data_IF_467627636104
#
_entry.id   IF_467627636104
#
_cell.length_a   1.000
_cell.length_b   1.000
_cell.length_c   1.000
_cell.angle_alpha   90.00
_cell.angle_beta   90.00
_cell.angle_gamma   90.00
#
_symmetry.space_group_name_H-M   'P 1'
#
loop_
_entity.id
_entity.type
_entity.pdbx_description
1 polymer ?
#
# COMPACT_ATOMS: atom_id res chain seq x y z
N UNK A 1 -78.05 -5.50 -10.60
CA UNK A 1 -76.73 -5.94 -10.76
C UNK A 1 -75.52 -5.01 -10.45
N UNK A 2 -74.55 -5.64 -8.90
CA UNK A 2 -73.72 -5.42 -7.83
C UNK A 2 -72.52 -4.16 -8.37
N UNK A 3 -73.09 -3.05 -7.50
CA UNK A 3 -72.23 -2.95 -6.11
C UNK A 3 -70.47 -3.07 -6.14
N UNK A 4 -69.89 -2.24 -5.75
CA UNK A 4 -68.43 -2.29 -4.82
C UNK A 4 -67.27 -2.40 -5.96
N UNK A 5 -66.30 -1.24 -6.09
CA UNK A 5 -65.62 -0.32 -4.86
C UNK A 5 -64.19 -1.01 -4.86
N UNK A 6 -63.46 0.13 -5.17
CA UNK A 6 -61.70 0.81 -4.24
C UNK A 6 -60.99 -0.44 -4.97
N UNK A 7 -59.86 0.27 -5.32
CA UNK A 7 -58.48 0.44 -4.55
C UNK A 7 -57.32 1.29 -5.62
N UNK A 8 -57.09 2.21 -5.17
CA UNK A 8 -55.61 2.79 -5.35
C UNK A 8 -54.59 1.42 -5.54
N UNK A 9 -53.52 1.67 -6.32
CA UNK A 9 -52.06 0.89 -6.17
C UNK A 9 -51.06 2.03 -6.98
N UNK A 10 -50.80 2.52 -5.60
CA UNK A 10 -49.67 3.16 -6.02
C UNK A 10 -48.36 2.63 -5.62
N UNK A 11 -48.01 1.61 -7.56
CA UNK A 11 -46.30 0.99 -7.15
C UNK A 11 -45.66 1.95 -6.76
N UNK A 12 -45.00 2.37 -5.69
CA UNK A 12 -43.80 2.64 -5.41
C UNK A 12 -42.50 1.81 -5.90
N UNK A 13 -42.31 2.63 -7.52
CA UNK A 13 -40.98 2.01 -7.68
C UNK A 13 -39.74 2.25 -6.89
N UNK A 14 -39.68 1.09 -5.96
CA UNK A 14 -38.33 1.19 -5.40
C UNK A 14 -37.32 1.51 -6.19
N UNK A 15 -36.56 2.17 -5.79
CA UNK A 15 -35.38 2.22 -7.02
C UNK A 15 -34.64 1.00 -5.79
N UNK A 16 -34.37 -0.20 -6.44
CA UNK A 16 -33.35 -0.77 -6.54
C UNK A 16 -31.89 -0.37 -6.39
N UNK A 17 -31.64 0.28 -5.48
CA UNK A 17 -29.40 0.76 -4.84
C UNK A 17 -29.63 -0.69 -4.75
N UNK A 18 -28.78 -1.44 -6.02
CA UNK A 18 -27.72 -2.50 -6.69
C UNK A 18 -26.88 -2.41 -5.76
N UNK A 19 -26.17 -2.26 -5.17
CA UNK A 19 -25.21 -2.67 -3.95
C UNK A 19 -24.22 -2.69 -5.31
N UNK A 20 -23.53 -1.64 -5.64
CA UNK A 20 -22.22 -1.86 -6.48
C UNK A 20 -21.10 -2.80 -5.78
N UNK A 21 -20.52 -4.08 -5.73
CA UNK A 21 -19.76 -4.68 -5.42
C UNK A 21 -18.45 -3.40 -5.28
N UNK A 22 -18.15 -2.98 -4.51
CA UNK A 22 -16.75 -2.23 -4.29
C UNK A 22 -15.68 -3.45 -4.53
N UNK A 23 -15.59 -2.66 -5.54
CA UNK A 23 -14.37 -3.71 -6.17
C UNK A 23 -13.36 -4.00 -5.44
N UNK A 24 -13.32 -5.52 -4.75
CA UNK A 24 -12.11 -5.37 -3.80
C UNK A 24 -10.92 -5.37 -4.69
N UNK A 25 -10.07 -4.05 -4.68
CA UNK A 25 -8.88 -3.94 -5.37
C UNK A 25 -8.07 -4.85 -4.78
N UNK A 26 -7.50 -5.62 -6.33
CA UNK A 26 -7.11 -7.00 -5.93
C UNK A 26 -5.60 -6.56 -4.84
N UNK A 27 -5.12 -8.05 -4.28
CA UNK A 27 -4.07 -8.04 -3.80
C UNK A 27 -2.74 -8.29 -4.91
N UNK A 28 -1.95 -7.73 -4.11
CA UNK A 28 -0.41 -7.19 -5.32
C UNK A 28 0.54 -7.56 -4.40
N UNK A 29 1.08 -8.44 -5.15
CA UNK A 29 2.94 -9.11 -4.89
C UNK A 29 3.23 -8.15 -6.40
N UNK A 30 4.79 -7.60 -5.45
CA UNK A 30 5.35 -6.78 -5.93
C UNK A 30 6.84 -6.82 -5.13
N UNK A 31 7.88 -6.94 -6.40
CA UNK A 31 9.24 -6.75 -5.81
C UNK A 31 9.79 -5.45 -5.31
N UNK A 32 10.18 -4.80 -4.39
CA UNK A 32 10.46 -3.34 -4.35
C UNK A 32 11.64 -3.43 -3.64
N UNK A 33 12.38 -2.03 -3.51
CA UNK A 33 13.33 -1.77 -2.60
C UNK A 33 13.05 -0.65 -1.48
N UNK A 34 14.26 -0.93 -0.89
CA UNK A 34 14.19 0.18 0.75
C UNK A 34 15.50 0.18 1.53
N UNK A 35 15.80 1.44 1.36
CA UNK A 35 17.10 2.11 2.15
C UNK A 35 17.03 2.19 3.27
N UNK A 36 18.57 1.32 3.79
CA UNK A 36 18.45 1.95 5.12
C UNK A 36 19.78 2.06 5.67
N UNK A 37 19.95 2.63 6.57
CA UNK A 37 21.42 2.93 7.41
C UNK A 37 21.98 1.86 7.99
N UNK A 38 20.88 1.52 8.45
CA UNK A 38 21.09 0.14 10.05
C UNK A 38 20.84 -1.53 8.71
N UNK A 39 21.95 -2.60 9.03
CA UNK A 39 21.10 -3.98 8.59
C UNK A 39 20.88 -4.27 10.08
N UNK A 40 19.40 -5.14 9.28
CA UNK A 40 18.98 -5.57 9.83
C UNK A 40 18.04 -6.97 9.34
N UNK A 41 17.45 -7.93 10.35
CA UNK A 41 16.88 -9.40 9.74
C UNK A 41 15.05 -8.81 9.37
N UNK A 42 14.51 -7.97 10.34
CA UNK A 42 13.11 -7.63 9.63
C UNK A 42 12.94 -6.42 9.97
N UNK A 43 12.06 -6.08 9.08
CA UNK A 43 11.07 -4.12 9.40
C UNK A 43 10.17 -4.50 10.74
N UNK A 44 10.32 -3.16 11.03
CA UNK A 44 9.83 -3.00 12.42
C UNK A 44 9.38 -1.26 12.04
N UNK A 45 8.35 -1.15 12.44
CA UNK A 45 7.30 0.10 12.81
C UNK A 45 8.30 1.36 13.61
N UNK A 46 8.99 0.64 14.52
CA UNK A 46 9.79 1.16 15.30
C UNK A 46 10.48 2.57 15.23
N UNK A 47 11.24 2.23 14.34
CA UNK A 47 12.13 3.10 13.66
C UNK A 47 12.17 4.18 12.46
N UNK A 48 10.74 3.66 12.32
CA UNK A 48 9.91 4.37 11.06
C UNK A 48 9.58 5.74 11.09
N UNK A 49 9.80 6.61 10.01
CA UNK A 49 8.66 7.47 10.21
C UNK A 49 7.66 7.78 9.48
N UNK A 50 7.20 8.09 10.31
CA UNK A 50 5.33 8.04 10.92
C UNK A 50 4.75 6.35 10.85
N UNK A 51 5.60 5.85 11.60
CA UNK A 51 5.07 4.81 11.37
C UNK A 51 4.57 3.54 10.39
N UNK A 52 5.08 3.92 9.66
CA UNK A 52 4.75 3.16 8.18
C UNK A 52 6.42 3.30 7.67
N UNK A 53 6.54 2.15 6.81
CA UNK A 53 7.34 1.80 5.79
C UNK A 53 7.30 1.99 4.40
N UNK A 54 8.22 2.83 3.46
CA UNK A 54 8.13 3.05 2.65
C UNK A 54 9.22 2.67 1.97
N UNK A 55 9.00 2.04 0.64
CA UNK A 55 9.27 1.18 -0.75
C UNK A 55 9.44 2.22 -1.91
N UNK A 56 10.45 1.26 -2.97
CA UNK A 56 10.51 2.03 -4.30
C UNK A 56 10.26 0.76 -5.27
N UNK A 57 9.76 1.00 -6.72
CA UNK A 57 10.04 0.03 -7.43
C UNK A 57 11.07 0.24 -8.24
N UNK A 58 11.86 1.54 -8.22
CA UNK A 58 13.22 1.50 -9.37
C UNK A 58 14.21 1.90 -7.91
N UNK A 59 14.90 0.83 -7.99
CA UNK A 59 16.21 1.08 -7.00
C UNK A 59 17.44 1.96 -7.34
N UNK A 60 17.37 2.48 -8.98
CA UNK A 60 18.20 3.73 -8.92
C UNK A 60 17.95 5.08 -8.62
N UNK A 61 16.54 4.94 -8.59
CA UNK A 61 15.82 6.45 -7.54
C UNK A 61 15.96 6.38 -6.28
N UNK A 62 16.14 5.01 -5.39
CA UNK A 62 17.02 4.81 -4.04
C UNK A 62 18.58 5.46 -3.81
N UNK A 63 19.34 5.14 -5.13
CA UNK A 63 20.81 5.54 -5.37
C UNK A 63 20.88 6.54 -5.66
N UNK A 64 19.85 7.62 -6.62
CA UNK A 64 20.12 8.95 -6.37
C UNK A 64 19.62 9.57 -5.35
N UNK A 65 18.70 8.93 -4.59
CA UNK A 65 18.21 9.78 -3.25
C UNK A 65 16.32 10.49 -3.98
N UNK A 66 16.08 10.09 -4.77
CA UNK A 66 14.59 10.81 -5.35
C UNK A 66 13.73 9.75 -4.91
N UNK A 67 13.78 8.93 -3.81
CA UNK A 67 12.60 8.51 -3.38
C UNK A 67 12.83 8.58 -1.81
N UNK A 68 11.14 8.69 -1.11
CA UNK A 68 10.84 8.47 -0.06
C UNK A 68 11.50 7.20 1.02
N UNK A 69 11.79 6.34 0.41
CA UNK A 69 12.46 4.98 0.69
C UNK A 69 14.29 5.27 0.83
N UNK A 70 14.81 6.59 0.47
CA UNK A 70 15.92 6.56 0.10
C UNK A 70 16.71 6.05 1.37
N UNK A 71 17.86 5.65 1.77
CA UNK A 71 19.14 5.38 2.39
C UNK A 71 19.67 4.84 2.14
N UNK A 72 21.81 5.51 2.59
CA UNK A 72 22.81 5.66 2.00
C UNK A 72 23.75 4.05 2.17
N UNK A 73 23.32 3.50 2.86
CA UNK A 73 24.34 2.12 3.23
C UNK A 73 23.56 0.87 2.62
N UNK A 74 22.35 0.46 3.16
CA UNK A 74 21.93 -0.93 2.46
C UNK A 74 20.52 -0.45 1.64
N UNK A 75 20.67 -1.46 0.63
CA UNK A 75 19.22 -1.22 -0.26
C UNK A 75 19.35 -2.70 -0.08
N UNK A 76 17.48 -2.92 0.37
CA UNK A 76 16.93 -4.19 0.01
C UNK A 76 15.98 -4.23 -0.36
N UNK A 77 16.00 -5.76 -1.15
CA UNK A 77 14.96 -6.02 -2.15
C UNK A 77 13.88 -7.08 -0.68
N UNK A 78 12.53 -6.44 -1.21
CA UNK A 78 11.51 -6.88 -0.59
C UNK A 78 10.53 -7.15 -1.50
N UNK A 79 9.83 -8.19 -1.27
CA UNK A 79 8.46 -8.91 -1.66
C UNK A 79 7.38 -8.55 -0.66
N UNK A 80 6.89 -7.27 -1.33
CA UNK A 80 5.67 -6.50 -1.02
C UNK A 80 4.39 -7.21 -0.93
N UNK A 81 3.73 -7.78 -0.12
CA UNK A 81 2.26 -7.82 -0.46
C UNK A 81 1.22 -7.10 0.43
N UNK A 82 0.31 -7.03 -0.42
CA UNK A 82 -0.77 -6.15 0.22
C UNK A 82 -2.12 -6.20 -0.53
N UNK A 83 -3.27 -6.66 0.01
CA UNK A 83 -4.49 -7.43 -0.23
C UNK A 83 -4.87 -5.99 -0.66
N UNK A 84 -5.53 -5.18 -0.15
CA UNK A 84 -5.77 -3.59 -0.23
C UNK A 84 -4.61 -2.14 -0.20
N UNK A 85 -4.27 -1.47 -1.38
CA UNK A 85 -3.25 -0.87 -1.06
C UNK A 85 -4.28 0.56 -1.57
N UNK A 86 -4.25 1.47 -0.83
CA UNK A 86 -4.90 2.91 -1.59
C UNK A 86 -4.18 3.45 -2.43
N UNK A 87 -4.57 4.26 -3.32
CA UNK A 87 -3.91 4.89 -4.30
C UNK A 87 -4.15 6.34 -3.80
N UNK A 88 -3.60 7.11 -4.95
CA UNK A 88 -3.68 8.83 -4.26
C UNK A 88 -5.12 9.28 -4.03
N UNK A 89 -6.13 9.16 -4.54
CA UNK A 89 -7.14 9.27 -4.73
C UNK A 89 -7.71 8.80 -2.70
N UNK A 90 -7.67 7.94 -2.37
CA UNK A 90 -7.61 7.74 -0.78
C UNK A 90 -6.39 8.03 -0.16
N UNK A 91 -5.40 8.70 -0.49
CA UNK A 91 -4.06 9.23 -0.04
C UNK A 91 -4.58 10.50 0.55
N UNK A 92 -4.80 11.44 -0.70
CA UNK A 92 -5.17 12.55 -0.37
C UNK A 92 -6.64 13.17 0.19
N UNK A 93 -7.16 12.36 0.76
CA UNK A 93 -8.94 12.15 1.18
C UNK A 93 -8.55 12.04 2.68
N UNK A 94 -7.56 10.93 2.93
CA UNK A 94 -7.42 10.55 4.22
C UNK A 94 -6.27 10.80 4.80
N UNK A 95 -6.05 10.95 6.10
CA UNK A 95 -4.84 10.60 6.79
C UNK A 95 -4.74 9.21 6.97
N UNK A 96 -3.04 8.50 7.32
CA UNK A 96 -2.72 7.64 7.64
C UNK A 96 -3.31 6.60 8.37
N UNK A 97 -3.46 7.64 9.55
CA UNK A 97 -4.51 6.78 10.65
C UNK A 97 -5.93 6.42 10.27
N UNK A 98 -6.86 6.99 8.78
CA UNK A 98 -7.88 7.11 8.62
C UNK A 98 -8.01 5.87 7.54
N UNK A 99 -6.94 5.75 6.98
CA UNK A 99 -6.36 4.53 6.02
C UNK A 99 -6.21 3.12 6.57
N UNK A 100 -5.70 2.79 7.76
CA UNK A 100 -5.70 2.27 8.21
C UNK A 100 -6.99 1.79 8.85
N UNK A 101 -7.28 2.30 9.78
CA UNK A 101 -9.00 2.01 10.20
C UNK A 101 -9.66 1.81 9.25
N UNK A 102 -9.87 2.36 7.97
CA UNK A 102 -10.60 1.53 6.50
C UNK A 102 -10.33 0.62 6.26
N UNK A 103 -8.95 -0.16 7.23
CA UNK A 103 -8.64 -1.14 6.42
C UNK A 103 -7.81 -1.53 4.84
N UNK A 104 -7.36 -0.82 4.70
CA UNK A 104 -6.29 -0.29 4.14
C UNK A 104 -4.90 -1.02 4.44
N UNK A 105 -4.13 -1.74 3.63
CA UNK A 105 -2.83 -2.40 4.09
C UNK A 105 -1.82 -1.33 3.83
N UNK A 106 -1.87 -0.55 2.75
CA UNK A 106 -0.80 0.27 2.12
C UNK A 106 -1.43 1.39 1.43
N UNK A 107 -0.33 2.10 0.27
CA UNK A 107 -0.37 2.85 -0.32
C UNK A 107 0.32 2.82 -1.49
N UNK A 108 -0.35 2.75 -2.61
CA UNK A 108 0.86 3.02 -3.79
C UNK A 108 0.18 4.20 -4.60
N UNK A 109 1.33 4.75 -4.76
CA UNK A 109 1.97 6.22 -4.98
C UNK A 109 3.23 6.33 -6.35
N UNK A 110 2.43 6.11 -7.44
CA UNK A 110 2.90 6.02 -8.47
C UNK A 110 4.00 5.17 -8.42
N UNK A 111 5.04 5.01 -8.44
CA UNK A 111 6.19 4.48 -8.61
C UNK A 111 6.96 3.59 -6.88
N UNK A 112 6.43 4.35 -5.82
CA UNK A 112 6.73 4.12 -4.33
C UNK A 112 5.19 3.32 -3.85
N UNK A 113 5.57 3.16 -2.93
CA UNK A 113 4.92 1.88 -2.16
C UNK A 113 4.77 2.32 -0.78
N UNK A 114 3.77 2.34 -0.13
CA UNK A 114 3.56 2.76 1.73
C UNK A 114 3.04 1.27 2.35
N UNK A 115 3.82 0.78 3.13
CA UNK A 115 3.28 -0.32 4.08
C UNK A 115 2.91 0.25 5.04
N UNK A 116 1.94 -0.85 5.86
CA UNK A 116 1.59 0.02 7.33
C UNK A 116 1.86 -0.97 8.39
N UNK A 117 1.82 -2.68 7.75
CA UNK A 117 2.49 -4.03 9.03
C UNK A 117 3.61 -4.10 7.99
N UNK A 118 4.70 -4.26 8.99
CA UNK A 118 5.99 -4.92 9.05
C UNK A 118 5.88 -6.46 8.25
N UNK A 119 4.60 -7.25 8.37
CA UNK A 119 4.53 -8.66 8.04
C UNK A 119 4.62 -8.09 6.63
N UNK A 120 3.69 -8.20 6.17
CA UNK A 120 3.41 -7.86 4.32
C UNK A 120 5.05 -7.43 3.63
N UNK A 121 6.39 -7.04 4.08
CA UNK A 121 7.22 -7.10 3.65
C UNK A 121 8.22 -7.91 4.19
N UNK A 122 8.51 -8.74 3.13
CA UNK A 122 9.54 -9.92 3.15
C UNK A 122 10.79 -9.78 2.55
N UNK A 123 11.84 -9.54 3.44
CA UNK A 123 12.83 -9.07 2.60
C UNK A 123 13.55 -10.19 1.64
N UNK A 124 14.15 -9.94 0.81
CA UNK A 124 14.16 -11.53 -0.32
C UNK A 124 16.34 -10.93 -0.58
N UNK A 125 16.13 -9.81 -0.55
CA UNK A 125 17.94 -9.75 -0.81
C UNK A 125 18.97 -8.34 -0.02
N UNK A 126 19.70 -8.43 0.12
CA UNK A 126 20.60 -7.63 0.98
C UNK A 126 21.86 -6.96 0.34
N UNK A 127 21.69 -5.77 -0.26
CA UNK A 127 22.70 -4.85 -1.09
C UNK A 127 23.64 -4.41 0.27
N UNK A 128 24.74 -3.93 -0.20
CA UNK A 128 25.72 -2.63 0.44
C UNK A 128 26.42 -1.97 -0.10
N UNK A 129 26.63 -0.58 0.28
CA UNK A 129 27.36 0.31 -0.47
C UNK A 129 28.46 0.09 -0.15
N UNK A 130 29.66 -0.58 -0.93
CA UNK A 130 30.60 0.12 -0.85
C UNK A 130 31.75 1.11 -0.51
N UNK A 131 33.15 1.28 -0.26
CA UNK A 131 33.49 2.38 0.01
C UNK A 131 34.18 3.39 -1.97
N UNK A 132 34.08 2.18 -2.66
CA UNK A 132 33.88 2.52 -3.81
C UNK A 132 32.98 3.07 -4.71
N UNK A 133 31.76 3.20 -3.78
CA UNK A 133 30.18 3.54 -4.24
C UNK A 133 29.64 2.56 -5.01
N UNK A 134 30.22 1.37 -5.37
CA UNK A 134 29.09 0.25 -6.00
C UNK A 134 28.19 -0.03 -4.85
N UNK A 135 27.22 -0.48 -5.08
CA UNK A 135 26.59 -1.69 -4.15
C UNK A 135 26.76 -3.32 -4.22
N UNK A 136 27.19 -3.65 -3.18
CA UNK A 136 27.26 -5.37 -3.58
C UNK A 136 26.63 -6.22 -2.84
N UNK A 137 25.87 -7.65 -3.26
CA UNK A 137 24.84 -8.09 -2.45
C UNK A 137 25.36 -8.85 -1.69
N UNK A 138 24.79 -8.89 -0.19
CA UNK A 138 25.40 -9.58 0.54
C UNK A 138 24.94 -10.60 1.12
N UNK A 139 23.52 -10.67 0.58
CA UNK A 139 22.41 -11.80 0.81
C UNK A 139 21.25 -11.70 0.25
#
# INVERSE_FOLDING_TARGET
MVRTCIASAVRATAYLLRAIPRMKKAAVTVTVYHGSPKLFDKFGLEETAQGVLWFSEDRDKIVRGESGANSSKYIYTVDLHLDRPAGWGEYDKYFLAQLKQNGYDGIKLDDDWVAFDPKDARIVGVEERQPDGNYKRIR
#
